data_IF_329412648760
#
_entry.id   IF_329412648760
#
_cell.length_a   1.000
_cell.length_b   1.000
_cell.length_c   1.000
_cell.angle_alpha   90.00
_cell.angle_beta   90.00
_cell.angle_gamma   90.00
#
_symmetry.space_group_name_H-M   'P 1'
#
loop_
_entity.id
_entity.type
_entity.pdbx_description
1 polymer ?
#
# COMPACT_ATOMS: atom_id res chain seq x y z
N UNK A 1 -9.87 0.34 -6.88
CA UNK A 1 -11.19 -0.51 -6.00
C UNK A 1 -10.43 -1.04 -4.90
N UNK A 2 -11.36 -0.75 -3.70
CA UNK A 2 -10.77 -1.72 -2.33
C UNK A 2 -10.25 -2.86 -2.12
N UNK A 3 -9.27 -3.19 -1.85
CA UNK A 3 -9.03 -4.55 -1.26
C UNK A 3 -8.52 -4.56 0.23
N UNK A 4 -8.30 -5.81 1.07
CA UNK A 4 -7.10 -5.99 2.17
C UNK A 4 -5.92 -5.96 1.92
N UNK A 5 -4.98 -5.56 2.44
CA UNK A 5 -3.69 -5.87 2.00
C UNK A 5 -3.10 -7.33 1.80
N UNK A 6 -3.77 -8.08 2.62
CA UNK A 6 -3.17 -9.60 2.21
C UNK A 6 -3.75 -9.96 0.37
N UNK A 7 -4.35 -9.08 -0.25
CA UNK A 7 -4.62 -9.19 -1.29
C UNK A 7 -3.46 -8.56 -2.69
N UNK A 8 -2.66 -7.80 -1.30
CA UNK A 8 -1.39 -6.86 -2.64
C UNK A 8 -0.37 -7.47 -2.98
N UNK A 9 -0.57 -8.12 -4.16
CA UNK A 9 0.50 -8.30 -4.62
C UNK A 9 1.50 -7.57 -5.70
N UNK A 10 2.49 -8.37 -6.53
CA UNK A 10 3.61 -7.85 -7.42
C UNK A 10 2.78 -7.33 -8.31
N UNK A 11 1.90 -7.46 -9.16
CA UNK A 11 0.78 -7.19 -9.90
C UNK A 11 0.60 -5.64 -9.86
N UNK A 12 0.31 -5.40 -8.58
CA UNK A 12 0.14 -4.10 -8.23
C UNK A 12 1.24 -2.80 -8.09
N UNK A 13 2.39 -3.53 -8.28
CA UNK A 13 3.51 -2.35 -8.70
C UNK A 13 3.20 -1.69 -9.81
N UNK A 14 3.36 -0.11 -9.96
CA UNK A 14 3.39 1.09 -10.61
C UNK A 14 1.53 1.33 -10.31
N UNK A 15 0.39 1.11 -9.69
CA UNK A 15 -0.27 1.19 -9.22
C UNK A 15 -0.24 2.43 -8.02
N UNK A 16 -1.32 3.27 -7.39
CA UNK A 16 -1.34 4.60 -6.68
C UNK A 16 -2.36 3.27 -5.51
N UNK A 17 -1.83 3.54 -4.38
CA UNK A 17 -1.77 2.95 -3.09
C UNK A 17 -2.60 4.17 -2.49
N UNK A 18 -3.73 4.20 -2.14
CA UNK A 18 -4.90 4.87 -1.19
C UNK A 18 -4.54 4.06 -0.08
N UNK A 19 -4.39 4.64 1.34
CA UNK A 19 -4.34 4.28 2.72
C UNK A 19 -4.49 4.71 3.50
N UNK A 20 -5.26 4.58 4.83
CA UNK A 20 -4.86 5.76 5.44
C UNK A 20 -3.58 4.99 6.98
N UNK A 21 -3.18 6.63 7.26
CA UNK A 21 -2.30 6.63 8.30
C UNK A 21 -2.45 7.88 8.73
N UNK A 22 -2.55 7.47 10.18
CA UNK A 22 -2.75 8.49 11.53
C UNK A 22 -4.30 9.29 11.61
N UNK A 23 -5.64 8.33 10.53
CA UNK A 23 -6.64 8.85 10.71
C UNK A 23 -6.45 9.89 9.57
N UNK A 24 -5.61 9.94 8.64
CA UNK A 24 -5.45 10.92 7.19
C UNK A 24 -5.41 10.00 6.29
N UNK A 25 -6.39 9.88 5.37
CA UNK A 25 -5.87 9.48 3.39
C UNK A 25 -4.59 9.85 3.00
N UNK A 26 -3.87 8.96 2.31
CA UNK A 26 -2.23 9.37 1.77
C UNK A 26 -2.33 8.31 0.61
N UNK A 27 -2.34 9.31 -0.77
CA UNK A 27 -1.91 8.51 -2.22
C UNK A 27 0.11 8.39 -2.01
N UNK A 28 0.36 6.79 -2.80
CA UNK A 28 1.54 6.59 -2.82
C UNK A 28 1.85 5.92 -3.85
N UNK A 29 2.80 6.09 -4.84
CA UNK A 29 2.57 4.85 -6.38
C UNK A 29 3.85 3.63 -5.55
N UNK A 30 3.05 2.57 -5.86
CA UNK A 30 3.73 0.94 -5.76
C UNK A 30 5.00 1.16 -6.50
N UNK A 31 6.10 0.93 -5.51
CA UNK A 31 7.42 0.53 -6.36
C UNK A 31 7.88 -1.14 -5.83
N UNK A 32 7.53 -1.57 -5.10
CA UNK A 32 7.87 -3.10 -4.89
C UNK A 32 6.48 -3.76 -3.02
N UNK A 33 6.67 -5.14 -3.15
CA UNK A 33 5.71 -5.50 -2.54
C UNK A 33 6.32 -6.44 -1.50
N UNK A 34 5.96 -6.20 -0.30
CA UNK A 34 6.61 -8.18 0.74
C UNK A 34 5.27 -8.24 1.12
N UNK A 35 5.15 -9.27 1.26
CA UNK A 35 4.03 -10.57 2.41
C UNK A 35 4.78 -10.82 3.34
N UNK A 36 4.21 -10.58 4.57
CA UNK A 36 4.61 -11.71 6.09
C UNK A 36 3.37 -12.18 6.37
N UNK A 37 3.28 -12.82 6.88
CA UNK A 37 2.22 -13.79 8.24
C UNK A 37 1.37 -12.52 8.36
N UNK A 38 1.96 -11.61 8.77
CA UNK A 38 0.82 -10.76 10.24
C UNK A 38 0.49 -9.50 9.40
N UNK A 39 1.13 -8.52 8.84
CA UNK A 39 1.21 -7.36 7.93
C UNK A 39 1.49 -7.48 6.59
N UNK A 40 1.12 -6.59 5.40
CA UNK A 40 1.67 -6.34 4.25
C UNK A 40 2.69 -5.11 4.32
N UNK A 41 3.96 -5.30 3.59
CA UNK A 41 4.82 -4.12 3.58
C UNK A 41 4.73 -3.87 1.81
N UNK A 42 4.44 -2.71 2.00
CA UNK A 42 4.34 -1.69 0.75
C UNK A 42 5.51 -0.80 0.43
N UNK A 43 6.13 -0.82 -0.38
CA UNK A 43 7.28 -0.03 -0.82
C UNK A 43 6.76 1.13 -1.90
N UNK A 44 6.78 2.39 -1.82
CA UNK A 44 6.39 3.40 -2.34
C UNK A 44 6.78 4.20 -2.43
N UNK A 45 7.03 5.39 -3.56
CA UNK A 45 7.23 6.72 -3.97
C UNK A 45 5.98 7.41 -3.60
N UNK A 46 6.45 8.63 -3.00
CA UNK A 46 5.49 9.79 -2.80
C UNK A 46 5.95 11.15 -2.88
N UNK A 47 5.22 11.61 -2.83
CA UNK A 47 5.90 13.61 -3.30
C UNK A 47 7.02 14.10 -2.18
N UNK A 48 7.56 13.24 -1.49
CA UNK A 48 8.70 13.65 -0.29
C UNK A 48 9.52 12.70 -0.71
N UNK A 49 9.70 11.80 -1.31
CA UNK A 49 10.42 10.44 -1.94
C UNK A 49 10.23 9.13 -1.60
N UNK A 50 11.01 7.98 -1.54
CA UNK A 50 11.14 6.71 -1.60
C UNK A 50 10.30 6.16 0.09
N UNK A 51 9.70 5.85 0.65
CA UNK A 51 8.95 5.38 1.32
C UNK A 51 8.74 3.77 2.11
N UNK A 52 8.42 3.13 2.69
CA UNK A 52 7.97 1.72 3.32
C UNK A 52 6.70 2.61 3.74
N UNK A 53 5.38 1.69 3.79
CA UNK A 53 4.12 1.45 4.77
C UNK A 53 4.25 0.22 4.76
N UNK A 54 3.57 0.17 6.25
CA UNK A 54 3.06 -1.13 6.97
C UNK A 54 1.43 -1.56 6.99
N UNK A 55 1.05 -2.03 6.10
CA UNK A 55 -0.40 -2.50 6.04
C UNK A 55 -0.62 -3.16 6.81
N UNK A 56 -1.70 -3.05 7.91
CA UNK A 56 -1.95 -4.33 8.64
C UNK A 56 -3.46 -4.85 8.23
N UNK A 57 -3.33 -6.50 8.39
CA UNK A 57 -4.07 -7.24 7.53
C UNK A 57 -5.33 -7.06 7.03
N UNK A 58 -6.45 -6.27 8.15
CA UNK A 58 -7.68 -6.04 8.22
C UNK A 58 -7.83 -4.42 7.90
N UNK A 59 -6.68 -3.51 7.65
CA UNK A 59 -6.96 -1.75 6.90
C UNK A 59 -7.24 -1.80 5.33
N UNK A 60 -8.65 -1.55 5.02
CA UNK A 60 -9.25 -1.74 3.93
C UNK A 60 -8.25 -0.46 3.47
N UNK A 61 -7.26 -0.43 2.00
CA UNK A 61 -6.79 0.20 1.43
C UNK A 61 -7.37 0.10 -0.13
N UNK A 62 -7.35 1.00 -0.87
CA UNK A 62 -7.78 1.02 -2.48
C UNK A 62 -6.65 1.77 -3.33
N UNK A 63 -6.44 0.95 -4.46
CA UNK A 63 -6.06 0.55 -5.37
C UNK A 63 -6.12 1.81 -6.50
N UNK A 64 -5.34 2.56 -7.20
CA UNK A 64 -5.78 3.52 -8.33
C UNK A 64 -4.67 3.22 -9.38
N UNK A 65 -5.70 2.72 -10.96
CA UNK A 65 -4.48 2.77 -12.21
C UNK A 65 -3.37 4.09 -12.23
#
# INVERSE_FOLDING_TARGET
>A
MTIAPSQLDWRHVGQTLVYTDKGRSRRASITGIEQKQTHTVAYVNTASGKGVVFLPPDAPITLEP
#
